data_IF_618053941925
#
_entry.id   IF_618053941925
#
_cell.length_a   1.000
_cell.length_b   1.000
_cell.length_c   1.000
_cell.angle_alpha   90.00
_cell.angle_beta   90.00
_cell.angle_gamma   90.00
#
_symmetry.space_group_name_H-M   'P 1'
#
loop_
_entity.id
_entity.type
_entity.pdbx_description
1 polymer ?
#
# COMPACT_ATOMS: atom_id res chain seq x y z
N UNK A 1 11.28 -5.79 -4.43
CA UNK A 1 10.55 -4.49 -4.04
C UNK A 1 9.09 -5.02 -2.86
N UNK A 2 9.22 -4.07 -1.61
CA UNK A 2 8.81 -4.72 -0.79
C UNK A 2 7.09 -3.56 -0.96
N UNK A 3 7.56 -2.01 -1.55
CA UNK A 3 6.41 -1.39 -1.40
C UNK A 3 6.84 -0.37 -2.50
N UNK A 4 5.73 0.36 -3.44
CA UNK A 4 6.29 1.42 -4.65
C UNK A 4 4.97 1.93 -4.66
N UNK A 5 5.33 3.02 -5.36
CA UNK A 5 3.85 3.74 -6.58
C UNK A 5 4.18 3.79 -7.50
N UNK A 6 3.57 4.01 -8.80
CA UNK A 6 3.35 4.94 -9.70
C UNK A 6 2.48 4.89 -10.57
N UNK A 7 2.97 6.28 -11.53
CA UNK A 7 1.92 6.47 -12.31
C UNK A 7 1.48 5.95 -13.78
N UNK A 8 0.38 5.58 -13.90
CA UNK A 8 0.25 4.67 -15.67
C UNK A 8 -1.31 5.70 -16.00
N UNK A 9 -0.65 6.38 -16.59
CA UNK A 9 -1.22 7.55 -17.50
C UNK A 9 -1.97 8.19 -16.70
N UNK A 10 -3.22 8.66 -16.22
CA UNK A 10 -3.34 9.49 -15.56
C UNK A 10 -4.36 8.65 -13.89
N UNK A 11 -3.80 7.01 -14.04
CA UNK A 11 -4.10 6.54 -12.95
C UNK A 11 -3.05 6.30 -11.76
N UNK A 12 -3.03 5.84 -11.04
CA UNK A 12 -2.52 5.97 -9.70
C UNK A 12 -2.37 4.32 -9.22
N UNK A 13 -1.37 4.26 -9.29
CA UNK A 13 -0.94 2.28 -9.04
C UNK A 13 -0.06 2.41 -7.78
N UNK A 14 -0.65 1.89 -6.65
CA UNK A 14 0.16 1.23 -5.15
C UNK A 14 0.25 -0.46 -5.00
N UNK A 15 1.46 -0.24 -4.68
CA UNK A 15 1.98 -1.85 -4.62
C UNK A 15 2.31 -2.08 -3.40
N UNK A 16 2.24 -3.20 -2.83
CA UNK A 16 2.93 -3.95 -1.60
C UNK A 16 2.75 -5.44 -1.43
N UNK A 17 3.59 -5.90 -1.07
CA UNK A 17 3.87 -7.25 -0.59
C UNK A 17 3.69 -7.76 0.74
N UNK A 18 2.99 -6.52 1.68
CA UNK A 18 2.71 -6.64 3.28
C UNK A 18 1.26 -7.54 2.90
N UNK A 19 0.80 -8.05 4.15
CA UNK A 19 -0.13 -9.01 4.65
C UNK A 19 -0.51 -10.41 3.71
N UNK A 20 0.60 -10.87 4.48
CA UNK A 20 0.74 -12.20 3.75
C UNK A 20 -0.82 -12.96 4.97
N UNK A 21 -0.34 -12.52 6.25
CA UNK A 21 -1.79 -12.40 7.43
C UNK A 21 -2.02 -11.16 7.93
N UNK A 22 -3.58 -11.44 8.39
CA UNK A 22 -4.53 -10.29 9.02
C UNK A 22 -3.06 -9.67 10.16
N UNK A 23 -2.60 -10.95 11.05
CA UNK A 23 -1.74 -10.77 11.82
C UNK A 23 -0.40 -9.00 11.79
N UNK A 24 0.13 -9.28 10.16
CA UNK A 24 1.01 -8.63 9.91
C UNK A 24 0.80 -6.90 10.32
N UNK A 25 -1.26 -6.60 9.87
CA UNK A 25 -1.29 -5.50 10.42
C UNK A 25 -1.26 -4.88 11.69
N UNK A 26 -0.75 -5.61 12.97
CA UNK A 26 -0.81 -5.50 13.88
C UNK A 26 0.86 -4.65 13.95
N UNK A 27 1.15 -4.84 13.19
CA UNK A 27 2.67 -3.68 12.96
C UNK A 27 2.42 -2.42 12.73
N UNK A 28 2.32 -1.52 12.99
CA UNK A 28 1.62 -0.02 13.07
C UNK A 28 2.00 0.41 11.64
N UNK A 29 3.34 0.12 11.27
CA UNK A 29 4.23 0.61 10.23
C UNK A 29 3.42 0.03 8.84
N UNK A 30 3.59 -1.16 8.51
CA UNK A 30 2.67 -2.33 7.67
C UNK A 30 1.57 -1.71 7.63
N UNK A 31 0.69 -1.59 8.66
CA UNK A 31 -0.99 -1.00 8.62
C UNK A 31 -1.12 0.63 8.14
N UNK A 32 -0.29 1.31 8.05
CA UNK A 32 -0.21 3.00 7.72
C UNK A 32 0.72 3.22 6.45
N UNK A 33 1.84 2.16 6.34
CA UNK A 33 1.82 1.81 4.38
C UNK A 33 0.56 1.80 3.99
N UNK A 34 0.04 0.36 4.16
CA UNK A 34 -1.38 0.05 3.66
C UNK A 34 -2.75 1.42 3.40
N UNK A 35 -2.84 2.04 4.54
CA UNK A 35 -4.31 2.50 4.70
C UNK A 35 -3.41 3.98 3.55
N UNK A 36 -2.51 4.86 3.97
CA UNK A 36 -1.92 5.89 3.23
C UNK A 36 -1.97 5.16 1.38
N UNK A 37 -1.46 3.76 1.38
CA UNK A 37 -1.32 3.72 -0.38
C UNK A 37 -2.79 3.74 -0.39
N UNK A 38 -3.55 3.07 -0.60
CA UNK A 38 -5.09 3.37 -1.07
C UNK A 38 -5.73 4.47 -0.72
N UNK A 39 -5.99 5.23 0.15
CA UNK A 39 -6.07 6.29 0.26
C UNK A 39 -5.33 7.43 -0.90
N UNK A 40 -4.25 7.25 -1.38
CA UNK A 40 -3.61 8.04 -2.34
C UNK A 40 -3.62 7.10 -3.76
N UNK A 41 -4.29 6.07 -4.20
CA UNK A 41 -4.41 5.30 -4.97
C UNK A 41 -5.81 5.32 -5.90
N UNK A 42 -7.12 5.69 -4.38
CA UNK A 42 -8.19 5.91 -4.63
C UNK A 42 -8.85 7.68 -5.09
N UNK A 43 -7.65 8.22 -5.03
CA UNK A 43 -8.14 9.68 -5.71
C UNK A 43 -7.48 9.44 -6.88
#
# INVERSE_FOLDING_TARGET
PVVWKKMWGQGRVFYTSLGHVAADFTVPEARTIVERGLLWASR
#
